data_IF_979275636628
#
_entry.id   IF_979275636628
#
_cell.length_a   1.000
_cell.length_b   1.000
_cell.length_c   1.000
_cell.angle_alpha   90.00
_cell.angle_beta   90.00
_cell.angle_gamma   90.00
#
_symmetry.space_group_name_H-M   'P 1'
#
loop_
_entity.id
_entity.type
_entity.pdbx_description
1 polymer ?
#
# COMPACT_ATOMS: atom_id res chain seq x y z
N UNK A 1 -18.53 -4.63 -1.06
CA UNK A 1 -17.42 -3.86 -1.06
C UNK A 1 -15.87 -4.66 -2.07
N UNK A 2 -15.49 -3.48 -2.51
CA UNK A 2 -14.53 -4.44 -3.35
C UNK A 2 -13.73 -5.33 -3.01
N UNK A 3 -13.07 -5.45 -1.40
CA UNK A 3 -12.39 -6.30 -1.10
C UNK A 3 -12.91 -7.83 -0.62
N UNK A 4 -14.30 -7.53 -0.77
CA UNK A 4 -15.16 -8.90 -0.72
C UNK A 4 -14.77 -9.77 -1.83
N UNK A 5 -14.24 -9.63 -2.72
CA UNK A 5 -14.16 -10.83 -4.16
C UNK A 5 -13.23 -11.45 -3.74
N UNK A 6 -11.99 -10.85 -2.76
CA UNK A 6 -10.82 -12.35 -2.41
C UNK A 6 -11.79 -12.72 -0.95
N UNK A 7 -12.55 -12.63 -0.10
CA UNK A 7 -12.40 -13.10 0.88
C UNK A 7 -14.07 -13.80 1.14
N UNK A 8 -15.17 -13.38 0.31
CA UNK A 8 -16.61 -14.04 0.76
C UNK A 8 -16.71 -15.27 -0.48
N UNK A 9 -16.94 -16.37 -0.79
CA UNK A 9 -17.41 -17.35 -1.38
C UNK A 9 -16.39 -18.30 -0.75
N UNK A 10 -16.66 -19.66 -1.14
CA UNK A 10 -16.11 -20.92 -1.08
C UNK A 10 -14.69 -21.14 -1.90
N UNK A 11 -14.96 -20.84 -3.04
CA UNK A 11 -14.00 -20.78 -3.86
C UNK A 11 -12.91 -19.59 -3.54
N UNK A 12 -13.05 -18.73 -2.22
CA UNK A 12 -11.86 -17.41 -1.92
C UNK A 12 -11.14 -18.24 -0.73
N UNK A 13 -11.04 -19.94 -0.66
CA UNK A 13 -11.04 -20.23 0.65
C UNK A 13 -9.03 -20.47 0.44
N UNK A 14 -8.54 -20.44 -0.67
CA UNK A 14 -6.61 -19.92 -0.84
C UNK A 14 -6.45 -18.57 -0.61
N UNK A 15 -7.40 -17.26 -0.84
CA UNK A 15 -7.31 -16.05 -1.01
C UNK A 15 -7.08 -15.71 0.86
N UNK A 16 -8.19 -16.35 1.25
CA UNK A 16 -7.92 -16.62 3.09
C UNK A 16 -6.85 -17.14 3.76
N UNK A 17 -6.39 -18.26 3.11
CA UNK A 17 -5.00 -18.84 3.41
C UNK A 17 -4.22 -18.27 4.10
N UNK A 18 -3.84 -17.10 2.77
CA UNK A 18 -2.71 -16.08 2.31
C UNK A 18 -2.92 -15.28 3.46
N UNK A 19 -4.29 -14.63 3.50
CA UNK A 19 -4.44 -13.50 4.19
C UNK A 19 -4.38 -14.04 5.79
N UNK A 20 -4.59 -15.69 6.13
CA UNK A 20 -4.14 -15.98 7.78
C UNK A 20 -2.50 -16.17 7.86
N UNK A 21 -1.87 -16.29 6.89
CA UNK A 21 -0.74 -16.43 6.71
C UNK A 21 0.02 -15.19 6.76
N UNK A 22 -0.26 -13.98 6.39
CA UNK A 22 0.02 -12.71 6.39
C UNK A 22 -0.31 -12.54 8.09
N UNK A 23 -0.96 -13.02 8.89
CA UNK A 23 -1.29 -12.91 10.49
C UNK A 23 -2.42 -12.45 10.45
N UNK A 24 -3.76 -12.30 9.57
CA UNK A 24 -4.84 -11.86 9.95
C UNK A 24 -5.44 -12.62 10.16
N UNK A 25 -6.46 -12.55 11.79
CA UNK A 25 -7.26 -13.28 11.99
C UNK A 25 -8.79 -13.51 11.29
N UNK A 26 -9.30 -14.16 11.49
CA UNK A 26 -10.76 -14.14 10.95
C UNK A 26 -11.98 -13.17 11.12
N UNK A 27 -11.79 -12.65 12.38
CA UNK A 27 -12.54 -11.03 12.55
C UNK A 27 -11.95 -9.75 11.67
N UNK A 28 -10.87 -10.23 11.44
CA UNK A 28 -9.90 -8.64 9.98
C UNK A 28 -10.12 -8.95 9.18
N UNK A 29 -10.26 -10.13 8.68
CA UNK A 29 -10.65 -10.90 7.30
C UNK A 29 -12.32 -10.12 6.77
N UNK A 30 -12.96 -10.84 7.89
CA UNK A 30 -14.28 -9.57 7.92
C UNK A 30 -14.42 -8.57 7.39
N UNK A 31 -13.56 -7.81 8.05
CA UNK A 31 -13.68 -6.29 8.80
C UNK A 31 -13.16 -5.64 6.82
N UNK A 32 -13.41 -4.79 6.59
CA UNK A 32 -12.77 -3.94 5.12
C UNK A 32 -11.33 -3.10 5.02
N UNK A 33 -10.68 -4.36 4.16
CA UNK A 33 -9.39 -4.07 4.07
C UNK A 33 -9.02 -2.78 3.51
N UNK A 34 -8.38 -2.25 3.94
CA UNK A 34 -7.89 -1.06 3.52
C UNK A 34 -6.36 -0.84 3.10
N UNK A 35 -6.08 -0.49 2.04
CA UNK A 35 -4.11 -0.17 1.63
C UNK A 35 -3.64 1.14 1.86
N UNK A 36 -2.80 1.15 2.80
CA UNK A 36 -2.07 2.28 2.63
C UNK A 36 -1.02 2.40 1.60
N UNK A 37 -0.53 2.95 0.92
CA UNK A 37 0.76 3.24 0.42
C UNK A 37 1.91 4.33 0.72
N UNK A 38 3.06 3.40 0.86
CA UNK A 38 3.63 4.11 1.42
C UNK A 38 5.10 4.64 0.50
N UNK A 39 6.30 5.46 0.35
CA UNK A 39 7.14 5.56 -0.02
C UNK A 39 8.36 6.11 0.44
N UNK A 40 8.13 5.07 2.05
CA UNK A 40 9.34 5.30 2.60
C UNK A 40 10.86 4.76 2.25
N UNK A 41 11.43 5.39 1.90
CA UNK A 41 12.91 4.35 1.97
C UNK A 41 14.20 5.29 3.01
N UNK A 42 15.14 4.96 2.70
CA UNK A 42 16.11 5.09 3.49
C UNK A 42 17.24 6.24 2.32
N UNK A 43 17.13 6.23 1.20
CA UNK A 43 17.74 7.18 0.31
C UNK A 43 17.52 8.42 0.35
N UNK A 44 16.70 8.87 0.78
CA UNK A 44 15.58 10.31 0.37
C UNK A 44 15.17 10.69 1.70
N UNK A 45 15.98 11.24 2.06
CA UNK A 45 15.79 12.07 3.74
C UNK A 45 14.28 12.79 3.85
N UNK A 46 13.54 12.71 3.02
CA UNK A 46 12.28 13.64 3.06
C UNK A 46 11.36 12.02 3.49
N UNK A 47 11.93 11.13 2.93
CA UNK A 47 11.14 9.96 3.19
C UNK A 47 11.13 8.95 4.56
N UNK A 48 12.02 9.28 4.75
CA UNK A 48 12.49 8.38 6.20
C UNK A 48 11.55 8.13 7.69
N UNK A 49 10.72 9.46 7.65
CA UNK A 49 9.56 9.64 9.20
C UNK A 49 8.56 9.27 8.51
N UNK A 50 8.20 8.51 6.91
CA UNK A 50 7.18 7.84 6.94
C UNK A 50 6.91 6.85 7.01
N UNK A 51 7.53 5.72 7.58
CA UNK A 51 7.47 4.95 8.68
C UNK A 51 6.49 5.13 9.86
N UNK A 52 6.66 6.01 10.56
CA UNK A 52 5.89 6.78 11.94
C UNK A 52 4.90 7.04 11.74
N UNK A 53 4.87 7.78 10.26
CA UNK A 53 3.22 8.16 9.65
C UNK A 53 2.39 7.05 9.21
N UNK A 54 2.98 6.09 8.87
CA UNK A 54 2.57 4.54 7.95
C UNK A 54 1.76 3.78 9.03
N UNK A 55 2.38 3.69 10.85
CA UNK A 55 2.19 2.97 11.44
C UNK A 55 1.02 4.14 12.10
N UNK A 56 1.15 5.33 12.55
CA UNK A 56 -0.25 6.14 13.10
C UNK A 56 -1.35 5.99 11.98
N UNK A 57 -1.23 5.88 10.84
CA UNK A 57 -2.58 5.90 9.60
C UNK A 57 -2.86 4.48 9.82
N UNK A 58 -2.21 3.39 10.63
CA UNK A 58 -2.22 1.91 10.11
C UNK A 58 -3.15 1.50 11.80
N UNK A 59 -2.61 2.45 13.13
CA UNK A 59 -3.59 2.24 14.03
C UNK A 59 -4.79 3.17 14.14
N UNK A 60 -5.27 4.46 13.30
CA UNK A 60 -6.26 5.17 12.87
C UNK A 60 -6.98 3.94 11.92
N UNK A 61 -6.84 3.48 11.52
CA UNK A 61 -7.84 2.21 10.36
C UNK A 61 -8.15 1.27 11.11
N UNK A 62 -7.54 0.78 11.79
CA UNK A 62 -7.74 -0.79 12.82
C UNK A 62 -9.02 0.32 14.08
N UNK A 63 -8.68 1.48 14.46
CA UNK A 63 -9.32 2.36 15.85
C UNK A 63 -10.95 2.79 14.82
N UNK A 64 -10.87 2.53 13.28
CA UNK A 64 -12.01 2.92 12.65
C UNK A 64 -12.54 1.43 12.05
N UNK A 65 -11.79 0.43 12.92
CA UNK A 65 -12.84 -1.16 12.57
C UNK A 65 -12.40 -1.78 11.12
N UNK A 66 -11.45 -1.08 10.35
CA UNK A 66 -11.02 -1.65 8.88
C UNK A 66 -9.72 -2.48 9.20
N UNK A 67 -8.90 -3.12 8.28
CA UNK A 67 -8.24 -3.88 8.42
C UNK A 67 -6.76 -2.88 7.52
N UNK A 68 -5.81 -2.73 8.32
CA UNK A 68 -4.98 -2.06 7.22
C UNK A 68 -3.88 -2.93 6.66
N UNK A 69 -3.96 -2.50 5.53
CA UNK A 69 -2.82 -3.57 4.69
C UNK A 69 -1.07 -2.24 3.91
N UNK A 70 -0.18 -2.10 4.40
CA UNK A 70 0.83 -1.45 3.65
C UNK A 70 1.38 -2.18 2.74
N UNK A 71 1.50 -1.49 1.85
CA UNK A 71 2.82 -1.72 0.74
C UNK A 71 3.71 -0.66 0.38
N UNK A 72 4.73 -0.45 -0.36
CA UNK A 72 5.91 0.11 -0.60
C UNK A 72 5.58 0.48 -1.98
N UNK A 73 5.85 2.33 -2.59
CA UNK A 73 5.96 2.70 -3.52
C UNK A 73 7.90 3.02 -3.97
N UNK A 74 8.07 2.89 -4.67
CA UNK A 74 9.33 3.46 -4.92
C UNK A 74 9.46 4.94 -5.00
N UNK A 75 10.47 5.74 -4.75
CA UNK A 75 10.46 6.97 -5.04
C UNK A 75 11.92 7.29 -5.28
N UNK A 76 12.51 8.54 -5.44
CA UNK A 76 13.73 8.66 -6.33
C UNK A 76 13.89 10.51 -5.43
N UNK A 77 15.16 10.87 -4.98
CA UNK A 77 15.58 12.11 -4.43
C UNK A 77 16.11 12.98 -5.42
N UNK A 78 15.79 14.24 -5.91
CA UNK A 78 16.05 14.42 -6.65
C UNK A 78 17.15 15.30 -6.51
N UNK A 79 17.10 16.34 -5.20
CA UNK A 79 18.21 16.79 -4.62
C UNK A 79 19.49 15.51 -4.46
N UNK A 80 19.66 13.97 -4.72
CA UNK A 80 20.64 13.58 -4.66
C UNK A 80 21.24 13.17 -5.96
N UNK A 81 19.84 13.45 -6.80
CA UNK A 81 20.01 13.10 -8.25
C UNK A 81 20.28 14.38 -9.31
N UNK A 82 20.64 15.23 -8.60
CA UNK A 82 21.13 16.85 -9.11
C UNK A 82 21.99 16.76 -9.45
N UNK A 83 22.66 16.46 -11.08
CA UNK A 83 23.93 16.77 -11.35
C UNK A 83 24.26 15.74 -12.03
N UNK A 84 23.57 14.58 -11.85
CA UNK A 84 24.03 13.09 -11.77
C UNK A 84 23.27 12.43 -13.44
N UNK A 85 23.73 11.65 -13.54
CA UNK A 85 22.56 10.50 -15.00
C UNK A 85 21.80 10.33 -14.52
N UNK A 86 21.13 10.25 -12.75
CA UNK A 86 20.49 9.64 -12.44
C UNK A 86 18.67 10.85 -12.40
N UNK A 87 19.15 11.95 -12.78
CA UNK A 87 18.22 12.85 -13.13
C UNK A 87 17.21 12.41 -14.09
N UNK A 88 17.52 11.64 -15.03
CA UNK A 88 16.98 10.79 -16.20
C UNK A 88 15.44 10.01 -15.63
N UNK A 89 15.93 9.67 -14.15
CA UNK A 89 14.69 9.04 -13.63
C UNK A 89 13.90 9.76 -12.89
N UNK A 90 14.30 11.00 -12.57
CA UNK A 90 13.34 11.20 -11.49
C UNK A 90 11.63 11.98 -12.14
N UNK A 91 11.38 12.15 -13.38
CA UNK A 91 10.26 12.51 -13.75
C UNK A 91 9.47 10.84 -13.92
N UNK A 92 10.37 10.18 -14.92
CA UNK A 92 9.75 8.70 -14.77
C UNK A 92 9.08 8.44 -14.14
N UNK A 93 9.63 8.15 -12.49
CA UNK A 93 9.37 7.72 -11.17
C UNK A 93 8.05 7.91 -10.93
N UNK A 94 7.54 8.82 -10.75
CA UNK A 94 6.19 9.48 -11.31
C UNK A 94 5.00 8.58 -11.68
N UNK A 95 5.43 8.40 -13.28
CA UNK A 95 4.58 7.73 -14.22
C UNK A 95 4.21 6.46 -13.35
N UNK A 96 5.76 5.42 -13.31
CA UNK A 96 5.60 4.30 -12.37
C UNK A 96 4.99 4.22 -11.00
N UNK A 97 4.79 5.16 -10.19
CA UNK A 97 4.41 5.15 -8.81
C UNK A 97 2.73 5.22 -8.99
N UNK A 98 2.31 6.10 -10.26
CA UNK A 98 0.68 6.08 -10.56
C UNK A 98 0.59 5.06 -11.13
N UNK A 99 1.18 3.93 -12.12
CA UNK A 99 0.98 2.48 -12.43
C UNK A 99 0.76 1.54 -10.92
N UNK A 100 1.71 1.48 -9.88
CA UNK A 100 1.71 0.77 -8.91
C UNK A 100 0.46 0.84 -8.45
N UNK A 101 0.26 2.25 -7.53
CA UNK A 101 -0.85 1.86 -6.86
C UNK A 101 -2.46 1.36 -7.39
N UNK A 102 -3.05 1.82 -9.00
CA UNK A 102 -3.95 1.52 -9.30
C UNK A 102 -3.71 0.08 -9.85
N UNK A 103 -2.60 -0.89 -9.93
CA UNK A 103 -2.64 -1.91 -10.47
C UNK A 103 -2.75 -2.90 -9.52
N UNK A 104 -1.93 -2.72 -8.20
CA UNK A 104 -2.04 -3.19 -6.74
C UNK A 104 -3.28 -3.20 -6.59
N UNK A 105 -4.35 -1.97 -6.52
CA UNK A 105 -5.69 -1.75 -5.77
C UNK A 105 -6.93 -2.85 -7.30
N UNK A 106 -6.73 -2.83 -8.26
CA UNK A 106 -7.52 -3.07 -9.16
C UNK A 106 -7.23 -4.33 -10.30
N UNK A 107 -5.75 -4.73 -10.08
CA UNK A 107 -5.29 -6.11 -10.39
C UNK A 107 -5.81 -6.85 -9.77
N UNK A 108 -5.79 -7.18 -8.50
CA UNK A 108 -6.22 -8.09 -7.19
C UNK A 108 -7.62 -7.94 -6.56
N UNK A 109 -8.24 -6.74 -7.04
CA UNK A 109 -9.96 -6.53 -6.44
C UNK A 109 -9.55 -6.72 -4.68
N UNK A 110 -8.47 -5.96 -3.88
CA UNK A 110 -7.93 -6.69 -2.87
C UNK A 110 -8.62 -5.64 -1.88
N UNK A 111 -8.70 -4.23 -1.84
CA UNK A 111 -8.47 -3.44 -0.60
C UNK A 111 -9.71 -2.11 -1.64
N UNK A 112 -10.11 -1.89 -0.15
CA UNK A 112 -11.48 -1.14 -0.61
C UNK A 112 -10.68 0.11 0.07
N UNK A 113 -10.24 1.33 -0.77
CA UNK A 113 -10.08 2.25 -0.65
C UNK A 113 -10.27 3.48 -1.70
N UNK A 114 -10.15 4.69 -1.64
CA UNK A 114 -9.37 5.61 -2.40
C UNK A 114 -7.93 5.49 -3.10
N UNK A 115 -7.55 5.87 -4.09
CA UNK A 115 -6.24 6.11 -4.51
C UNK A 115 -5.70 7.25 -3.78
N UNK A 116 -6.04 7.95 -3.05
CA UNK A 116 -5.57 9.36 -2.72
C UNK A 116 -4.31 9.24 -2.26
N UNK A 117 -3.02 9.50 -2.89
CA UNK A 117 -2.02 9.76 -2.36
C UNK A 117 -1.69 10.66 -1.26
N UNK A 118 -1.12 10.14 -0.45
CA UNK A 118 -0.93 11.33 0.84
C UNK A 118 0.70 11.36 0.43
#
# INVERSE_FOLDING_TARGET
>A
MISDRIKKGIEKSPQRSLLKAVGYSDNQIQKPLIGIVNSFNEIIPGHIHLQNISRAVKDGVLSAGGTPSEFNVIGVCDGIAMGHEGMKYSLSSRVYSKWICPWISSNKNQLGGSPHLV
#
